data_IF_816083384914
#
_entry.id   IF_816083384914
#
_cell.length_a   1.000
_cell.length_b   1.000
_cell.length_c   1.000
_cell.angle_alpha   90.00
_cell.angle_beta   90.00
_cell.angle_gamma   90.00
#
_symmetry.space_group_name_H-M   'P 1'
#
loop_
_entity.id
_entity.type
_entity.pdbx_description
1 polymer ?
#
# COMPACT_ATOMS: atom_id res chain seq x y z
N UNK A 1 -22.24 -3.50 -82.42
CA UNK A 1 -23.34 -3.64 -82.21
C UNK A 1 -23.13 -2.99 -80.49
N UNK A 2 -23.17 -1.69 -80.29
CA UNK A 2 -24.22 -1.35 -79.91
C UNK A 2 -24.70 -1.88 -78.20
N UNK A 3 -24.74 -1.34 -76.99
CA UNK A 3 -25.18 0.06 -76.40
C UNK A 3 -24.19 0.23 -75.30
N UNK A 4 -24.49 1.58 -74.71
CA UNK A 4 -24.53 2.44 -73.97
C UNK A 4 -25.03 1.58 -72.36
N UNK A 5 -24.62 2.91 -71.31
CA UNK A 5 -25.06 2.52 -70.23
C UNK A 5 -26.03 3.42 -69.53
N UNK A 6 -26.72 3.31 -68.49
CA UNK A 6 -26.96 4.40 -67.55
C UNK A 6 -26.64 4.14 -66.14
N UNK A 7 -26.01 5.26 -65.72
CA UNK A 7 -26.48 6.33 -64.96
C UNK A 7 -26.45 5.82 -62.90
N UNK A 8 -25.34 7.02 -62.65
CA UNK A 8 -25.60 7.59 -61.47
C UNK A 8 -27.18 7.79 -60.68
N UNK A 9 -26.26 6.76 -59.41
CA UNK A 9 -27.68 7.58 -58.27
C UNK A 9 -26.73 7.60 -56.93
N UNK A 10 -26.41 9.17 -56.69
CA UNK A 10 -26.03 9.62 -55.50
C UNK A 10 -27.01 9.39 -54.22
N UNK A 11 -25.77 9.04 -52.96
CA UNK A 11 -25.95 10.08 -51.70
C UNK A 11 -24.64 9.12 -50.92
N UNK A 12 -23.92 9.17 -51.14
CA UNK A 12 -23.17 8.70 -50.08
C UNK A 12 -23.12 10.14 -48.43
N UNK A 13 -23.70 9.53 -47.61
CA UNK A 13 -24.18 9.72 -46.10
C UNK A 13 -22.74 9.25 -45.58
N UNK A 14 -21.83 10.60 -45.33
CA UNK A 14 -20.81 10.43 -44.46
C UNK A 14 -21.50 10.56 -43.16
N UNK A 15 -21.62 9.43 -42.45
CA UNK A 15 -21.64 9.57 -40.85
C UNK A 15 -20.48 9.39 -40.44
N UNK A 16 -19.59 10.92 -40.10
CA UNK A 16 -18.54 11.09 -39.09
C UNK A 16 -19.05 10.96 -38.00
N UNK A 17 -18.92 9.79 -37.01
CA UNK A 17 -19.05 9.37 -35.63
C UNK A 17 -17.70 9.68 -35.09
N UNK A 18 -18.00 11.31 -34.70
CA UNK A 18 -16.84 11.55 -33.56
C UNK A 18 -16.96 10.85 -32.42
N UNK A 19 -15.69 9.78 -32.17
CA UNK A 19 -15.72 8.97 -30.86
C UNK A 19 -14.75 10.12 -30.13
N UNK A 20 -15.81 11.11 -29.59
CA UNK A 20 -15.00 11.67 -28.46
C UNK A 20 -14.49 10.85 -27.16
N UNK A 21 -12.84 10.41 -27.12
CA UNK A 21 -12.53 9.53 -26.42
C UNK A 21 -12.11 10.95 -25.45
N UNK A 22 -12.82 10.71 -24.20
CA UNK A 22 -12.84 11.44 -22.98
C UNK A 22 -11.76 10.14 -22.38
N UNK A 23 -10.42 11.06 -21.94
CA UNK A 23 -9.42 10.75 -21.72
C UNK A 23 -9.82 10.86 -20.03
N UNK A 24 -10.33 9.96 -19.41
CA UNK A 24 -10.28 10.01 -18.21
C UNK A 24 -9.02 10.23 -17.42
N UNK A 25 -9.21 11.49 -17.04
CA UNK A 25 -7.38 11.32 -16.15
C UNK A 25 -7.83 10.85 -14.85
N UNK A 26 -7.10 10.24 -14.57
CA UNK A 26 -7.37 9.86 -12.57
C UNK A 26 -6.94 10.80 -12.16
N UNK A 27 -7.92 11.55 -11.35
CA UNK A 27 -8.01 12.44 -10.26
C UNK A 27 -7.55 11.07 -9.13
N UNK A 28 -5.94 11.09 -9.14
CA UNK A 28 -5.26 10.74 -7.95
C UNK A 28 -6.21 11.93 -6.72
N UNK A 29 -7.03 10.77 -5.67
CA UNK A 29 -7.69 11.59 -4.68
C UNK A 29 -6.02 11.54 -3.62
N UNK A 30 -5.79 13.26 -3.30
CA UNK A 30 -5.21 13.92 -2.68
C UNK A 30 -5.85 13.59 -1.16
N UNK A 31 -4.80 13.28 -0.22
CA UNK A 31 -5.02 13.28 1.11
C UNK A 31 -5.98 14.37 1.63
N UNK A 32 -6.57 15.01 1.87
CA UNK A 32 -7.52 16.21 2.22
C UNK A 32 -7.26 16.81 3.61
N UNK A 33 -6.88 18.21 3.51
CA UNK A 33 -6.97 19.03 4.70
C UNK A 33 -8.91 19.73 4.69
N UNK A 34 -9.12 19.35 6.08
CA UNK A 34 -10.29 20.18 6.46
C UNK A 34 -9.62 21.24 7.39
N UNK A 35 -10.03 22.39 7.26
CA UNK A 35 -9.74 23.81 7.52
C UNK A 35 -10.22 23.90 8.57
N UNK A 36 -11.91 23.37 8.30
CA UNK A 36 -12.82 23.89 9.69
C UNK A 36 -12.82 22.78 10.66
N UNK A 37 -12.07 21.69 10.58
CA UNK A 37 -11.67 20.32 11.69
C UNK A 37 -10.11 20.44 12.34
N UNK A 38 -9.50 21.09 12.01
CA UNK A 38 -8.03 21.02 11.78
C UNK A 38 -7.47 19.39 11.49
N UNK A 39 -8.21 19.14 10.61
CA UNK A 39 -8.05 17.23 10.47
C UNK A 39 -7.10 17.41 9.33
N UNK A 40 -6.66 16.22 8.94
CA UNK A 40 -5.79 15.67 7.96
C UNK A 40 -5.93 14.62 7.82
N UNK A 41 -6.99 13.89 6.23
CA UNK A 41 -7.20 12.74 6.08
C UNK A 41 -6.31 12.22 4.80
N UNK A 42 -5.81 10.39 5.47
CA UNK A 42 -5.52 9.96 4.26
C UNK A 42 -6.04 8.75 3.63
N UNK A 43 -7.08 8.39 2.47
CA UNK A 43 -7.55 7.30 1.95
C UNK A 43 -6.76 6.13 2.27
N UNK A 44 -7.57 4.84 1.67
CA UNK A 44 -7.11 3.41 2.63
C UNK A 44 -6.08 3.48 1.28
N UNK A 45 -6.68 4.26 -0.46
CA UNK A 45 -5.79 4.26 -1.46
C UNK A 45 -4.43 4.68 -1.47
N UNK A 46 -4.49 6.27 -1.01
CA UNK A 46 -3.38 6.51 -0.78
C UNK A 46 -2.89 5.80 -0.05
N UNK A 47 -2.51 5.58 0.96
CA UNK A 47 -1.61 5.00 2.38
C UNK A 47 -1.46 3.58 1.49
N UNK A 48 -2.29 2.49 0.75
CA UNK A 48 -1.67 1.69 0.19
C UNK A 48 -0.43 2.35 -0.99
N UNK A 49 -1.32 2.96 -1.93
CA UNK A 49 0.09 3.32 -2.67
C UNK A 49 1.16 3.76 -2.05
N UNK A 50 1.33 4.38 -1.00
CA UNK A 50 2.67 4.85 -0.76
C UNK A 50 3.30 4.12 0.12
N UNK A 51 2.62 2.63 1.01
CA UNK A 51 3.49 1.55 1.69
C UNK A 51 3.45 0.62 0.33
N UNK A 52 3.52 0.23 -1.11
CA UNK A 52 3.67 0.02 -1.86
C UNK A 52 5.38 0.43 -2.98
N UNK A 53 5.19 1.74 -2.79
CA UNK A 53 7.02 2.41 -2.80
C UNK A 53 8.05 1.66 -2.41
N UNK A 54 7.64 1.14 -0.53
CA UNK A 54 8.81 0.54 0.10
C UNK A 54 9.11 -0.39 0.14
N UNK A 55 8.14 -1.31 -0.86
CA UNK A 55 8.02 -2.64 -0.96
C UNK A 55 9.52 -3.15 -2.31
N UNK A 56 9.89 -4.14 -2.27
CA UNK A 56 10.12 -5.31 -1.42
C UNK A 56 10.76 -4.52 -0.07
N UNK A 57 10.41 -5.07 0.80
CA UNK A 57 11.69 -5.39 2.09
C UNK A 57 11.99 -6.72 2.34
N UNK A 58 13.60 -6.55 2.32
CA UNK A 58 14.55 -7.55 2.67
C UNK A 58 15.47 -7.31 3.49
N UNK A 59 15.59 -8.59 4.87
CA UNK A 59 16.51 -8.72 5.33
C UNK A 59 17.30 -9.86 5.84
N UNK A 60 18.46 -10.15 6.10
CA UNK A 60 19.13 -11.54 6.30
C UNK A 60 19.09 -11.44 7.77
N UNK A 61 18.48 -12.74 8.31
CA UNK A 61 18.50 -13.03 9.52
C UNK A 61 19.92 -14.12 9.86
N UNK A 62 20.81 -14.20 10.54
CA UNK A 62 21.65 -15.21 11.44
C UNK A 62 22.37 -15.43 10.19
N UNK A 63 22.88 -14.62 9.14
CA UNK A 63 23.17 -15.14 8.03
C UNK A 63 23.14 -16.06 7.16
N UNK A 64 22.39 -17.05 7.42
CA UNK A 64 21.35 -18.16 6.91
C UNK A 64 20.72 -17.74 6.34
N UNK A 65 19.76 -17.06 6.63
CA UNK A 65 18.29 -16.77 6.11
C UNK A 65 18.02 -14.91 5.67
N UNK A 66 17.35 -15.41 4.29
CA UNK A 66 17.23 -14.10 3.48
C UNK A 66 15.56 -14.16 3.73
N UNK A 67 14.79 -13.31 4.47
CA UNK A 67 13.45 -12.70 4.50
C UNK A 67 12.81 -11.69 3.40
N UNK A 68 12.27 -12.33 3.15
CA UNK A 68 11.76 -10.96 1.77
C UNK A 68 10.39 -10.96 1.91
N UNK A 69 9.36 -9.51 2.18
CA UNK A 69 8.33 -9.09 1.93
C UNK A 69 8.29 -8.90 0.72
N UNK A 70 7.04 -9.06 0.15
CA UNK A 70 6.46 -8.07 -1.02
C UNK A 70 4.76 -8.27 -1.44
N UNK A 71 4.54 -7.25 -2.62
CA UNK A 71 3.09 -7.14 -2.42
C UNK A 71 1.88 -6.80 -1.15
N UNK A 72 2.68 -6.00 -0.69
CA UNK A 72 1.60 -5.66 0.89
C UNK A 72 0.47 -4.76 0.32
N UNK A 73 -0.70 -5.72 0.98
CA UNK A 73 -2.38 -5.62 1.54
C UNK A 73 -2.57 -4.77 2.36
N UNK A 74 -3.02 -3.44 2.85
CA UNK A 74 -3.13 -2.47 3.68
C UNK A 74 -4.58 -3.31 4.31
N UNK A 75 -4.64 -3.25 5.22
CA UNK A 75 -6.15 -3.71 6.22
C UNK A 75 -5.80 -2.55 7.12
N UNK A 76 -7.26 -2.05 7.71
CA UNK A 76 -7.69 -1.19 8.40
C UNK A 76 -8.66 -1.69 9.56
N UNK A 77 -8.07 -1.69 10.87
CA UNK A 77 -9.06 -1.84 12.07
C UNK A 77 -9.00 -1.11 13.15
N UNK A 78 -10.12 -0.53 12.84
CA UNK A 78 -10.69 1.20 13.40
C UNK A 78 -10.82 0.78 14.82
N UNK A 79 -11.74 -0.45 15.29
CA UNK A 79 -12.13 -0.61 16.61
C UNK A 79 -10.92 -0.62 17.60
N UNK A 80 -9.34 -1.28 17.07
CA UNK A 80 -8.49 -1.57 17.58
C UNK A 80 -7.36 -0.05 17.72
N UNK A 81 -7.39 0.73 16.55
CA UNK A 81 -6.60 1.78 16.20
C UNK A 81 -5.78 1.10 15.66
N UNK A 82 -5.77 -0.06 15.05
CA UNK A 82 -4.30 -0.42 14.17
C UNK A 82 -4.79 -0.71 12.94
N UNK A 83 -3.59 -0.89 12.22
CA UNK A 83 -3.02 -1.04 11.07
C UNK A 83 -2.66 -2.29 10.53
N UNK A 84 -3.46 -3.07 9.59
CA UNK A 84 -2.80 -4.18 8.82
C UNK A 84 -2.09 -4.23 8.13
N UNK A 85 -0.95 -5.47 7.85
CA UNK A 85 -0.30 -5.53 6.33
C UNK A 85 -0.15 -6.76 6.48
N UNK A 86 -0.58 -7.24 5.23
CA UNK A 86 -0.56 -8.53 4.91
C UNK A 86 0.31 -8.87 3.28
N UNK A 87 1.27 -9.41 3.52
CA UNK A 87 2.24 -9.73 2.49
C UNK A 87 2.77 -10.99 2.12
N UNK A 88 3.13 -10.88 0.81
CA UNK A 88 3.82 -12.28 0.49
C UNK A 88 5.51 -11.93 1.35
N UNK A 89 5.21 -13.62 1.93
CA UNK A 89 6.65 -13.73 2.62
C UNK A 89 7.28 -15.00 1.70
N UNK A 90 8.68 -14.57 1.51
CA UNK A 90 9.94 -15.61 0.60
C UNK A 90 10.94 -15.28 1.85
N UNK A 91 11.20 -17.26 2.23
CA UNK A 91 11.90 -17.15 3.44
C UNK A 91 13.45 -17.97 2.66
N UNK A 92 14.29 -17.50 1.89
CA UNK A 92 15.55 -18.48 1.26
C UNK A 92 16.57 -18.94 2.22
N UNK A 93 17.29 -20.02 2.18
CA UNK A 93 18.34 -20.33 2.83
C UNK A 93 18.90 -21.40 2.00
N UNK A 94 20.39 -21.32 1.89
CA UNK A 94 21.30 -22.41 1.55
C UNK A 94 20.59 -24.15 1.73
N UNK A 95 20.37 -24.18 3.28
CA UNK A 95 20.11 -25.26 3.68
C UNK A 95 18.43 -25.60 3.35
N UNK A 96 17.69 -24.80 2.60
CA UNK A 96 16.57 -25.68 2.51
C UNK A 96 16.92 -26.44 1.12
N UNK A 97 16.58 -27.15 0.77
CA UNK A 97 16.50 -28.12 -0.33
C UNK A 97 15.83 -27.39 -1.93
N UNK A 98 14.78 -26.38 -1.21
CA UNK A 98 13.81 -25.70 -2.69
C UNK A 98 14.37 -24.30 -3.00
N UNK A 99 14.10 -23.04 -4.00
CA UNK A 99 14.75 -21.98 -3.83
C UNK A 99 14.49 -21.10 -2.55
N UNK A 100 13.41 -21.69 -2.07
CA UNK A 100 12.91 -20.96 -0.77
C UNK A 100 11.72 -21.85 0.10
N UNK A 101 11.28 -20.96 1.14
CA UNK A 101 9.63 -21.46 1.37
C UNK A 101 8.64 -20.09 1.04
N UNK A 102 7.76 -20.15 0.03
CA UNK A 102 6.60 -19.00 0.28
C UNK A 102 5.87 -19.05 1.20
N UNK A 103 5.09 -17.97 1.02
CA UNK A 103 3.87 -17.87 2.18
C UNK A 103 3.36 -16.38 1.95
N UNK A 104 2.30 -16.36 3.48
CA UNK A 104 1.59 -15.05 3.70
C UNK A 104 1.79 -14.78 5.39
N UNK A 105 1.97 -13.73 5.10
CA UNK A 105 2.52 -13.25 7.05
C UNK A 105 1.28 -11.91 6.51
N UNK A 106 0.31 -11.67 8.13
CA UNK A 106 -0.31 -10.67 8.12
C UNK A 106 0.51 -10.53 9.92
N UNK A 107 0.83 -9.30 9.53
CA UNK A 107 0.62 -8.23 10.62
C UNK A 107 -0.12 -6.95 10.91
N UNK A 108 -0.56 -6.76 12.19
CA UNK A 108 -0.89 -5.58 12.97
C UNK A 108 -0.04 -4.68 13.81
N UNK A 109 -0.03 -3.65 13.42
CA UNK A 109 0.62 -2.17 13.65
C UNK A 109 -0.28 -1.13 14.73
N UNK A 110 0.10 -0.52 15.62
CA UNK A 110 0.12 1.03 15.84
C UNK A 110 0.37 1.60 14.97
N UNK A 111 -0.03 3.04 14.78
CA UNK A 111 0.69 4.23 14.36
C UNK A 111 1.14 5.32 15.39
N UNK A 112 2.38 5.36 14.74
CA UNK A 112 3.06 7.43 15.91
C UNK A 112 3.17 8.13 14.78
N UNK A 113 3.50 9.74 14.86
CA UNK A 113 3.76 9.98 14.41
C UNK A 113 5.16 10.64 14.26
N UNK A 114 6.18 10.94 13.70
CA UNK A 114 7.69 11.34 13.89
C UNK A 114 8.07 12.24 13.83
N UNK A 115 8.34 13.79 14.26
CA UNK A 115 7.85 14.61 13.87
C UNK A 115 9.40 15.24 13.30
N UNK A 116 10.90 14.32 13.21
CA UNK A 116 11.39 15.45 13.18
C UNK A 116 11.58 14.70 11.68
N UNK A 117 11.13 13.45 11.24
CA UNK A 117 10.87 13.11 10.03
C UNK A 117 9.67 13.45 9.28
N UNK A 118 8.69 13.69 9.85
CA UNK A 118 7.24 14.16 9.32
C UNK A 118 6.53 12.81 8.73
N UNK A 119 6.98 11.76 9.54
CA UNK A 119 6.15 10.61 8.93
C UNK A 119 5.31 10.17 10.41
N UNK A 120 4.58 9.17 9.51
CA UNK A 120 3.75 8.55 10.52
C UNK A 120 4.06 6.96 10.24
N UNK A 121 4.55 6.24 11.05
CA UNK A 121 5.54 5.24 11.39
C UNK A 121 4.83 4.02 12.08
N UNK A 122 4.69 2.79 12.13
CA UNK A 122 4.65 1.56 11.99
C UNK A 122 5.06 1.41 13.58
N UNK A 123 4.23 1.21 14.61
CA UNK A 123 4.90 0.93 15.75
C UNK A 123 3.99 -0.46 16.71
N UNK A 124 5.28 -1.10 17.25
CA UNK A 124 4.77 -2.06 18.31
C UNK A 124 3.99 -3.57 16.56
N UNK A 125 4.65 -3.65 15.84
CA UNK A 125 4.01 -4.45 15.05
C UNK A 125 3.99 -6.19 16.06
N UNK A 126 2.67 -6.56 15.65
CA UNK A 126 2.63 -7.87 16.04
C UNK A 126 2.41 -8.96 14.58
N UNK A 127 2.88 -10.34 14.60
CA UNK A 127 2.55 -11.02 13.73
C UNK A 127 1.17 -11.69 13.90
N UNK A 128 0.10 -11.18 13.43
CA UNK A 128 -1.20 -12.34 13.44
C UNK A 128 -1.43 -13.57 12.55
N UNK A 129 -0.70 -13.77 11.76
CA UNK A 129 -0.93 -14.78 11.22
C UNK A 129 -0.33 -15.13 10.36
N UNK A 130 0.77 -15.87 10.10
CA UNK A 130 1.40 -16.83 8.80
C UNK A 130 1.32 -18.39 8.61
N UNK A 131 1.10 -18.34 7.26
CA UNK A 131 1.00 -19.47 6.52
C UNK A 131 2.23 -19.96 5.36
N UNK A 132 2.80 -20.71 5.41
CA UNK A 132 4.12 -21.01 4.60
C UNK A 132 3.19 -22.24 3.99
N UNK A 133 3.45 -22.44 2.47
CA UNK A 133 3.15 -22.91 1.64
C UNK A 133 4.66 -24.41 1.60
N UNK A 134 4.19 -25.67 1.45
CA UNK A 134 4.82 -26.79 0.89
C UNK A 134 5.57 -27.22 2.01
N UNK A 135 5.61 -27.31 3.44
CA UNK A 135 6.22 -27.11 4.68
C UNK A 135 5.32 -27.85 5.20
N UNK A 136 5.70 -28.82 6.48
CA UNK A 136 5.08 -29.33 7.30
C UNK A 136 5.87 -29.89 8.33
N UNK A 137 5.07 -30.51 10.01
CA UNK A 137 5.96 -30.30 11.02
C UNK A 137 7.15 -29.04 11.41
N UNK A 138 7.99 -29.75 12.19
CA UNK A 138 9.00 -29.16 13.03
C UNK A 138 9.54 -27.87 12.43
N UNK A 139 9.99 -28.16 10.75
CA UNK A 139 10.56 -27.17 10.07
C UNK A 139 9.86 -26.36 9.55
N UNK A 140 8.42 -26.57 9.03
CA UNK A 140 7.46 -25.37 9.35
C UNK A 140 7.32 -24.40 10.41
N UNK A 141 6.79 -25.04 11.40
CA UNK A 141 6.96 -24.16 12.18
C UNK A 141 7.92 -23.33 12.69
N UNK A 142 9.31 -23.80 12.62
CA UNK A 142 10.73 -22.89 12.97
C UNK A 142 10.68 -21.44 11.85
N UNK A 143 10.08 -22.03 10.46
CA UNK A 143 10.50 -20.77 9.75
C UNK A 143 9.12 -20.16 9.87
N UNK A 144 8.25 -20.29 10.37
CA UNK A 144 7.01 -19.68 10.49
C UNK A 144 7.12 -18.56 11.62
N UNK A 145 7.74 -19.20 12.79
CA UNK A 145 8.70 -18.48 13.92
C UNK A 145 9.75 -17.54 13.31
N UNK A 146 10.56 -17.41 12.77
CA UNK A 146 11.69 -17.02 11.90
C UNK A 146 10.95 -16.11 11.12
N UNK A 147 10.26 -15.97 10.32
CA UNK A 147 9.21 -15.40 9.25
C UNK A 147 8.55 -14.22 9.85
N UNK A 148 7.85 -14.73 11.09
CA UNK A 148 7.22 -13.51 12.21
C UNK A 148 8.35 -12.96 12.14
N UNK A 149 9.06 -12.68 13.33
CA UNK A 149 10.19 -12.36 14.04
C UNK A 149 10.67 -11.46 13.36
N UNK A 150 10.97 -12.24 11.83
CA UNK A 150 11.55 -10.77 10.83
C UNK A 150 11.01 -10.03 10.90
N UNK A 151 9.14 -10.26 9.85
CA UNK A 151 8.28 -9.75 9.54
C UNK A 151 8.07 -8.21 10.22
N UNK A 152 7.37 -8.78 11.64
CA UNK A 152 7.99 -7.71 12.87
C UNK A 152 9.01 -6.61 12.85
N UNK A 153 10.36 -7.54 12.97
CA UNK A 153 11.21 -5.82 13.32
C UNK A 153 11.25 -5.53 11.40
N UNK A 154 10.88 -6.13 10.19
CA UNK A 154 11.33 -5.73 9.18
C UNK A 154 9.75 -4.06 8.62
N UNK A 155 9.02 -4.56 9.95
CA UNK A 155 7.64 -3.53 9.60
C UNK A 155 7.93 -2.22 10.74
N UNK A 156 8.95 -2.74 11.47
CA UNK A 156 9.22 -2.13 12.68
C UNK A 156 9.44 -0.67 12.34
N UNK A 157 8.82 0.13 12.94
CA UNK A 157 9.61 1.91 12.70
C UNK A 157 9.11 2.42 11.26
N UNK A 158 8.62 1.57 10.20
CA UNK A 158 8.70 2.00 8.67
C UNK A 158 7.55 2.99 8.60
N UNK A 159 8.05 4.16 7.52
CA UNK A 159 7.18 5.16 7.80
C UNK A 159 5.86 4.47 6.90
N UNK A 160 4.68 5.03 7.09
CA UNK A 160 3.49 4.27 6.44
C UNK A 160 3.24 5.45 5.06
N UNK A 161 3.20 7.33 5.81
CA UNK A 161 3.02 8.03 5.22
C UNK A 161 4.23 9.54 5.80
N UNK A 162 4.66 10.56 4.42
CA UNK A 162 5.30 11.06 5.04
C UNK A 162 4.32 12.89 4.36
N UNK A 163 4.58 13.27 5.33
CA UNK A 163 3.99 14.64 5.20
C UNK A 163 4.48 16.01 4.34
N UNK A 164 4.84 16.73 3.34
CA UNK A 164 5.35 17.26 3.02
C UNK A 164 5.80 18.94 3.93
N UNK A 165 6.45 19.70 3.84
CA UNK A 165 6.37 20.57 5.05
C UNK A 165 4.89 21.87 4.65
N UNK A 166 4.69 21.82 3.70
CA UNK A 166 3.10 22.65 2.80
C UNK A 166 2.19 21.95 3.82
N UNK A 167 1.60 20.69 3.43
CA UNK A 167 0.81 20.14 4.11
C UNK A 167 0.57 20.11 5.68
N UNK A 168 1.55 20.60 6.29
CA UNK A 168 1.66 21.05 7.46
C UNK A 168 1.31 22.49 7.70
N UNK A 169 1.58 23.61 6.70
CA UNK A 169 1.48 25.03 6.94
C UNK A 169 0.09 25.43 6.45
N UNK A 170 -0.69 26.04 6.86
CA UNK A 170 -2.07 26.23 6.45
C UNK A 170 -1.69 28.00 6.78
N UNK A 171 -2.26 28.87 5.86
CA UNK A 171 -2.42 30.14 6.61
C UNK A 171 -0.68 30.90 6.87
N UNK A 172 -0.01 30.43 6.79
CA UNK A 172 1.85 30.82 7.34
C UNK A 172 1.89 30.18 9.00
N UNK A 173 0.74 29.57 9.26
CA UNK A 173 1.46 28.78 10.62
C UNK A 173 1.23 27.15 10.33
N UNK A 174 2.43 26.70 10.78
CA UNK A 174 2.86 25.32 10.96
C UNK A 174 1.71 24.59 11.81
N UNK A 175 1.08 23.63 12.03
CA UNK A 175 1.13 23.18 12.49
C UNK A 175 1.81 21.87 13.33
N UNK A 176 1.69 21.25 14.36
CA UNK A 176 1.68 19.63 14.85
C UNK A 176 0.72 18.87 14.78
N UNK A 177 1.47 17.53 14.48
CA UNK A 177 0.44 16.69 14.14
C UNK A 177 0.10 16.22 15.78
N UNK A 178 -1.16 15.57 16.18
CA UNK A 178 -1.66 15.49 17.48
C UNK A 178 -1.74 13.91 17.48
N UNK A 179 -3.03 13.29 17.61
CA UNK A 179 -3.82 11.91 17.85
C UNK A 179 -4.07 11.14 16.35
N UNK A 180 -3.70 10.21 15.30
CA UNK A 180 -3.67 8.94 14.86
C UNK A 180 -5.51 7.96 15.18
N UNK A 181 -5.89 8.35 14.38
CA UNK A 181 -7.08 7.44 14.81
C UNK A 181 -6.98 6.76 13.22
N UNK A 182 -6.84 5.41 12.96
CA UNK A 182 -7.28 4.27 12.21
C UNK A 182 -9.35 4.86 12.12
N UNK A 183 -9.49 4.59 10.60
CA UNK A 183 -11.09 4.67 9.88
C UNK A 183 -11.04 3.32 9.49
N UNK A 184 -12.67 3.12 8.87
CA UNK A 184 -12.76 2.08 8.09
C UNK A 184 -12.30 2.25 6.52
N UNK A 185 -11.82 3.43 6.11
CA UNK A 185 -11.77 3.91 4.93
C UNK A 185 -10.44 4.68 4.93
N UNK A 186 -9.30 4.71 6.02
CA UNK A 186 -8.31 5.25 5.68
C UNK A 186 -7.48 6.11 7.33
N UNK A 187 -7.26 7.18 7.45
CA UNK A 187 -6.25 7.53 8.70
C UNK A 187 -6.98 9.02 9.02
N UNK A 188 -7.25 9.19 10.06
CA UNK A 188 -7.07 10.80 10.59
C UNK A 188 -6.15 11.16 11.46
N UNK A 189 -5.76 12.21 10.91
CA UNK A 189 -4.71 12.78 11.66
C UNK A 189 -5.11 14.45 12.46
N UNK A 190 -5.19 14.43 13.94
CA UNK A 190 -5.04 15.75 14.34
C UNK A 190 -4.10 16.63 14.37
N UNK A 191 -4.55 18.09 13.73
CA UNK A 191 -3.57 19.14 13.95
C UNK A 191 -3.91 19.81 15.08
N UNK A 192 -2.56 20.35 15.69
CA UNK A 192 -2.35 21.15 17.11
C UNK A 192 -1.90 22.50 16.57
#
# INVERSE_FOLDING_TARGET
>A
MRQQPPALSRRCLLRLIGGAATLQVPTFARARFDFFLSEYSATRAELQAEMAKRFPLQQRYADLFTVTLRDPQLGLDAANNRLGVTALLTVASPLLRAAGAEGLVSVSSGLRYDAPTRAVRLVQPRADRIEMQGLSGRDAERLQQIGAAVAQELLRDQALYTFDAKDLTVGGKVYEIGDITVQQDGIKVQLK
#
